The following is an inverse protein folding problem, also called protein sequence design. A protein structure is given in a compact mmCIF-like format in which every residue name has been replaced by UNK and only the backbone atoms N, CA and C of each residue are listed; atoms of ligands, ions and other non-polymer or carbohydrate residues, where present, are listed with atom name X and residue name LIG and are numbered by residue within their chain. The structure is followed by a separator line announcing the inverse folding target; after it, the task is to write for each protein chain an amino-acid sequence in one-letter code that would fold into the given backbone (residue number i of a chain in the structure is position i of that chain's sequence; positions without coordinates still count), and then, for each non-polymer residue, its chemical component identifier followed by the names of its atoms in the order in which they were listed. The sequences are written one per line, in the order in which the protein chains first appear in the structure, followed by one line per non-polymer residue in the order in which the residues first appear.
data_IF_662822541209
#
_entry.id   IF_662822541209
#
_cell.length_a   1.000
_cell.length_b   1.000
_cell.length_c   1.000
_cell.angle_alpha   90.00
_cell.angle_beta   90.00
_cell.angle_gamma   90.00
#
_symmetry.space_group_name_H-M   'P 1'
#
loop_
_entity.id
_entity.type
_entity.pdbx_description
1 polymer ?
#
# COMPACT_ATOMS: atom_id res chain seq x y z
N UNK A 1 -27.09 -8.18 -13.99
CA UNK A 1 -26.79 -7.39 -15.40
C UNK A 1 -25.90 -6.31 -15.82
N UNK A 2 -26.36 -5.27 -14.80
CA UNK A 2 -25.75 -4.36 -14.83
C UNK A 2 -24.27 -4.46 -14.67
N UNK A 3 -23.75 -4.94 -13.40
CA UNK A 3 -22.24 -4.92 -13.16
C UNK A 3 -21.56 -5.94 -13.87
N UNK A 4 -22.18 -6.91 -14.64
CA UNK A 4 -21.62 -7.89 -15.70
C UNK A 4 -20.99 -6.89 -16.87
N UNK A 5 -21.98 -6.05 -17.45
CA UNK A 5 -21.42 -5.30 -18.65
C UNK A 5 -20.43 -4.13 -17.94
N UNK A 6 -20.17 -3.65 -16.90
CA UNK A 6 -19.19 -2.64 -16.72
C UNK A 6 -18.08 -3.03 -16.70
N UNK A 7 -18.00 -4.59 -15.94
CA UNK A 7 -16.78 -5.83 -15.94
C UNK A 7 -15.98 -5.58 -17.36
N UNK A 8 -16.91 -6.13 -18.50
CA UNK A 8 -16.84 -6.52 -19.99
C UNK A 8 -16.43 -5.52 -20.23
N UNK A 9 -16.91 -4.36 -20.54
CA UNK A 9 -16.50 -3.05 -20.86
C UNK A 9 -14.90 -2.80 -20.52
N UNK A 10 -14.69 -2.63 -19.23
CA UNK A 10 -13.60 -2.64 -18.64
C UNK A 10 -12.70 -3.33 -19.23
N UNK A 11 -12.61 -4.59 -19.29
CA UNK A 11 -11.35 -5.70 -20.10
C UNK A 11 -11.61 -5.31 -21.74
N UNK A 12 -12.27 -5.06 -22.34
CA UNK A 12 -12.24 -4.19 -23.69
C UNK A 12 -11.78 -2.98 -24.04
N UNK A 13 -11.91 -2.30 -22.76
CA UNK A 13 -11.48 -0.99 -22.87
C UNK A 13 -9.77 -1.42 -23.07
N UNK A 14 -9.01 -2.16 -21.60
CA UNK A 14 -8.03 -2.72 -21.41
C UNK A 14 -7.50 -3.07 -22.45
N UNK A 15 -8.12 -4.04 -23.07
CA UNK A 15 -7.00 -4.55 -24.25
C UNK A 15 -7.68 -3.96 -25.63
N UNK A 16 -8.62 -3.55 -25.61
CA UNK A 16 -8.51 -3.25 -27.38
C UNK A 16 -9.26 -1.53 -27.76
N UNK A 17 -9.28 -0.92 -26.67
CA UNK A 17 -9.91 0.48 -26.17
C UNK A 17 -8.48 1.62 -26.22
N UNK A 18 -9.05 2.83 -25.60
CA UNK A 18 -8.06 3.83 -25.70
C UNK A 18 -7.09 3.59 -24.20
N UNK A 19 -6.05 3.27 -24.39
CA UNK A 19 -5.50 3.17 -23.25
C UNK A 19 -4.88 4.42 -22.11
N UNK A 20 -5.21 5.43 -22.54
CA UNK A 20 -5.55 6.77 -21.77
C UNK A 20 -6.65 6.89 -20.94
N UNK A 21 -7.56 5.78 -21.75
CA UNK A 21 -9.17 6.43 -21.22
C UNK A 21 -9.02 4.90 -19.87
N UNK A 22 -8.07 3.98 -20.33
CA UNK A 22 -8.33 2.59 -19.76
C UNK A 22 -7.09 3.13 -18.08
N UNK A 23 -6.05 4.06 -18.52
CA UNK A 23 -5.59 4.66 -17.27
C UNK A 23 -5.98 5.26 -16.24
N UNK A 24 -7.18 5.82 -16.43
CA UNK A 24 -7.83 7.17 -16.06
C UNK A 24 -8.72 6.45 -15.10
N UNK A 25 -9.38 5.75 -16.00
CA UNK A 25 -10.67 4.25 -15.40
C UNK A 25 -10.11 3.94 -14.36
N UNK A 26 -9.31 3.08 -13.82
CA UNK A 26 -8.32 2.26 -13.18
C UNK A 26 -7.67 3.23 -11.93
N UNK A 27 -7.11 4.33 -12.57
CA UNK A 27 -6.17 5.12 -11.31
C UNK A 27 -6.91 6.13 -11.02
N UNK A 28 -8.10 6.41 -11.31
CA UNK A 28 -8.77 7.90 -10.80
C UNK A 28 -9.45 6.87 -9.08
N UNK A 29 -9.87 6.07 -9.39
CA UNK A 29 -10.98 5.40 -8.29
C UNK A 29 -10.01 4.98 -7.18
N UNK A 30 -8.66 4.17 -7.61
CA UNK A 30 -7.62 3.80 -6.63
C UNK A 30 -6.89 5.09 -5.94
N UNK A 31 -6.78 6.15 -6.43
CA UNK A 31 -6.50 7.15 -5.99
C UNK A 31 -7.34 8.27 -5.04
N UNK A 32 -8.74 8.01 -4.87
CA UNK A 32 -9.40 8.55 -4.46
C UNK A 32 -9.39 7.55 -2.91
N UNK A 33 -9.75 6.25 -3.06
CA UNK A 33 -9.55 5.34 -2.40
C UNK A 33 -8.05 5.63 -1.47
N UNK A 34 -7.10 5.71 -1.94
CA UNK A 34 -5.62 6.08 -0.86
C UNK A 34 -6.25 7.65 -0.37
N UNK A 35 -6.87 8.17 -1.17
CA UNK A 35 -7.13 9.69 -0.23
C UNK A 35 -7.89 9.75 0.81
N UNK A 36 -9.38 9.02 0.52
CA UNK A 36 -10.28 8.27 1.74
C UNK A 36 -9.35 7.50 3.17
N UNK A 37 -8.66 6.75 2.10
CA UNK A 37 -7.91 5.92 3.76
C UNK A 37 -7.17 6.80 4.79
N UNK A 38 -6.48 7.94 3.83
CA UNK A 38 -5.25 8.80 4.57
C UNK A 38 -6.37 9.74 5.88
N UNK A 39 -7.58 10.06 5.01
CA UNK A 39 -8.57 10.97 6.03
C UNK A 39 -9.05 10.05 6.70
N UNK A 40 -9.68 8.75 6.88
CA UNK A 40 -9.22 7.61 7.50
C UNK A 40 -8.18 7.62 8.65
N UNK A 41 -7.33 7.52 8.55
CA UNK A 41 -6.30 7.51 9.25
C UNK A 41 -6.52 8.40 10.03
N UNK A 42 -6.07 9.70 9.62
CA UNK A 42 -6.15 10.54 10.18
C UNK A 42 -6.93 11.04 11.54
N UNK A 43 -8.63 10.92 11.00
CA UNK A 43 -9.38 11.06 12.06
C UNK A 43 -9.20 9.96 12.84
N UNK A 44 -9.20 8.58 12.74
CA UNK A 44 -8.82 7.79 14.15
C UNK A 44 -7.78 8.32 14.78
N UNK A 45 -6.85 8.80 14.26
CA UNK A 45 -5.69 9.57 14.90
C UNK A 45 -5.85 10.42 16.32
N UNK A 46 -6.58 11.45 15.62
CA UNK A 46 -7.72 12.68 16.35
C UNK A 46 -8.19 11.94 17.42
N UNK A 47 -9.35 10.88 17.16
CA UNK A 47 -10.27 10.56 18.22
C UNK A 47 -9.38 9.78 19.06
N UNK A 48 -8.26 8.86 18.87
CA UNK A 48 -7.42 8.45 19.71
C UNK A 48 -6.70 9.35 20.69
N UNK A 49 -6.55 10.32 20.47
CA UNK A 49 -5.36 11.95 20.82
C UNK A 49 -6.67 12.05 21.92
N UNK A 50 -8.21 12.18 22.04
CA UNK A 50 -8.96 12.36 23.14
C UNK A 50 -8.87 11.81 24.26
N UNK A 51 -8.54 10.40 24.51
CA UNK A 51 -8.61 9.23 24.96
C UNK A 51 -7.79 9.27 26.65
N UNK A 52 -6.68 10.01 25.93
CA UNK A 52 -5.82 10.26 27.22
C UNK A 52 -4.19 9.97 26.46
N UNK A 53 -2.98 9.99 27.46
CA UNK A 53 -1.45 9.88 26.58
C UNK A 53 -1.34 8.23 27.13
N UNK A 54 -1.55 7.45 28.26
CA UNK A 54 -1.38 6.16 28.52
C UNK A 54 -2.33 5.22 27.11
N UNK A 55 -3.33 5.87 26.60
CA UNK A 55 -3.94 5.23 25.65
C UNK A 55 -3.46 5.36 24.36
N UNK A 56 -2.93 6.53 23.86
CA UNK A 56 -2.37 6.67 22.84
C UNK A 56 -0.81 6.17 22.44
N UNK A 57 -0.36 6.56 23.85
CA UNK A 57 1.30 5.21 24.08
C UNK A 57 0.68 3.61 24.17
N UNK A 58 -0.17 3.26 24.48
CA UNK A 58 -0.25 1.91 24.27
C UNK A 58 -0.77 1.71 22.50
N UNK A 59 -1.39 2.37 21.88
CA UNK A 59 -1.76 2.08 20.71
C UNK A 59 -0.57 2.50 20.16
N UNK A 60 0.37 3.72 19.70
CA UNK A 60 1.40 3.62 19.07
C UNK A 60 2.45 2.62 19.40
N UNK A 61 2.54 2.13 20.68
CA UNK A 61 3.46 0.80 21.03
C UNK A 61 3.26 -0.40 20.18
N UNK A 62 1.67 -0.88 19.81
CA UNK A 62 1.10 -2.18 19.26
C UNK A 62 1.20 -1.66 17.87
N UNK A 63 0.84 -0.62 17.11
CA UNK A 63 0.81 -0.32 15.67
C UNK A 63 1.55 -1.20 14.91
N UNK A 64 3.18 -0.79 15.13
CA UNK A 64 4.39 -1.43 14.12
C UNK A 64 3.82 -3.12 14.12
N UNK A 65 3.26 -3.72 14.59
CA UNK A 65 2.94 -5.18 15.04
C UNK A 65 2.08 -5.64 13.99
N UNK A 66 0.82 -4.58 14.10
CA UNK A 66 -0.17 -5.30 12.92
C UNK A 66 0.06 -4.19 11.68
N UNK A 67 0.98 -3.47 11.55
CA UNK A 67 1.87 -3.14 9.96
C UNK A 67 2.61 -4.48 9.66
N UNK A 68 3.12 -4.75 10.32
CA UNK A 68 4.27 -6.00 9.93
C UNK A 68 3.12 -6.90 9.21
N UNK A 69 2.34 -7.43 9.47
CA UNK A 69 1.09 -8.52 9.34
C UNK A 69 0.22 -8.15 8.17
N UNK A 70 0.12 -6.55 7.84
CA UNK A 70 -0.78 -6.32 6.72
C UNK A 70 0.50 -6.17 5.56
N UNK A 71 1.44 -5.55 5.63
CA UNK A 71 2.87 -5.75 4.55
C UNK A 71 3.36 -7.16 4.21
N UNK A 72 3.04 -8.29 5.14
CA UNK A 72 3.36 -9.69 4.78
C UNK A 72 2.24 -10.10 3.75
N UNK A 73 0.06 -9.65 4.16
CA UNK A 73 -0.69 -9.88 3.74
C UNK A 73 -0.73 -9.28 2.15
N UNK A 74 0.26 -8.03 1.75
CA UNK A 74 0.09 -7.22 0.83
C UNK A 74 0.92 -8.01 -0.51
N UNK A 75 1.76 -8.67 -0.12
CA UNK A 75 2.35 -9.86 -1.06
C UNK A 75 0.98 -10.74 -1.88
N UNK A 76 0.11 -11.61 -1.05
CA UNK A 76 -1.01 -12.42 -1.57
C UNK A 76 -1.86 -11.37 -2.56
N UNK A 77 -2.51 -10.24 -1.65
CA UNK A 77 -2.46 -9.04 -2.54
C UNK A 77 -2.57 -9.13 -3.79
N UNK A 78 -0.79 -8.64 -4.06
CA UNK A 78 -0.23 -8.44 -5.35
C UNK A 78 -0.41 -9.58 -6.42
N UNK A 79 0.02 -10.84 -5.56
CA UNK A 79 0.00 -11.87 -6.19
C UNK A 79 -1.17 -12.20 -7.01
N UNK A 80 -2.47 -12.30 -6.18
CA UNK A 80 -4.02 -12.22 -6.40
C UNK A 80 -4.35 -11.19 -7.86
N UNK A 81 -3.78 -9.91 -7.68
CA UNK A 81 -4.31 -8.73 -9.24
C UNK A 81 -3.63 -9.63 -10.19
N UNK A 82 -2.20 -10.24 -9.93
CA UNK A 82 -1.30 -9.93 -11.49
C UNK A 82 -1.62 -11.41 -11.43
N UNK A 83 -1.86 -12.30 -10.91
CA UNK A 83 -1.66 -13.67 -11.33
C UNK A 83 -3.55 -13.75 -12.32
N UNK A 84 -4.90 -13.58 -11.46
CA UNK A 84 -5.88 -13.64 -12.01
C UNK A 84 -6.09 -12.29 -13.13
N UNK A 85 -5.20 -11.16 -12.98
CA UNK A 85 -5.18 -10.26 -14.44
C UNK A 85 -4.64 -10.80 -15.61
N UNK A 86 -3.61 -11.46 -15.56
CA UNK A 86 -2.65 -12.79 -16.60
C UNK A 86 -4.18 -13.64 -17.29
N UNK A 87 -3.96 -14.22 -16.15
CA UNK A 87 -5.62 -15.43 -16.85
C UNK A 87 -6.51 -14.86 -17.42
N UNK A 88 -7.27 -13.61 -16.92
CA UNK A 88 -8.39 -12.91 -17.51
C UNK A 88 -8.13 -12.54 -18.96
N UNK A 89 -6.64 -11.90 -18.86
CA UNK A 89 -5.83 -11.24 -20.57
C UNK A 89 -6.14 -12.69 -21.47
N UNK A 90 -5.78 -13.99 -20.84
CA UNK A 90 -5.82 -15.32 -21.21
C UNK A 90 -6.95 -15.50 -21.97
N UNK A 91 -7.92 -14.99 -21.47
CA UNK A 91 -9.63 -15.30 -21.65
C UNK A 91 -9.60 -16.64 -20.61
N UNK A 92 -8.81 -16.60 -20.17
CA UNK A 92 -9.06 -18.64 -18.86
C UNK A 92 -9.98 -18.17 -17.76
N UNK A 93 -11.32 -17.90 -18.05
CA UNK A 93 -12.11 -17.28 -16.41
C UNK A 93 -12.33 -18.58 -15.43
N UNK A 94 -12.27 -20.25 -16.00
CA UNK A 94 -12.39 -21.09 -14.87
C UNK A 94 -10.87 -21.20 -14.10
N UNK A 95 -9.55 -20.90 -14.95
CA UNK A 95 -9.06 -20.71 -14.18
C UNK A 95 -8.31 -19.69 -13.24
N UNK A 96 -8.37 -18.66 -13.87
CA UNK A 96 -9.13 -17.21 -12.60
C UNK A 96 -9.84 -17.24 -11.84
N UNK A 97 -10.98 -17.94 -11.71
CA UNK A 97 -11.86 -18.55 -10.92
C UNK A 97 -11.31 -19.43 -9.65
N UNK A 98 -10.59 -20.38 -10.20
CA UNK A 98 -9.54 -21.44 -9.18
C UNK A 98 -8.63 -20.54 -8.32
N UNK A 99 -7.71 -19.95 -9.48
CA UNK A 99 -6.75 -19.16 -8.97
C UNK A 99 -7.08 -18.34 -7.18
N UNK A 100 -8.33 -17.30 -7.70
CA UNK A 100 -9.21 -16.65 -6.74
C UNK A 100 -9.11 -17.36 -5.21
N UNK A 101 -9.77 -18.23 -5.87
CA UNK A 101 -10.14 -19.36 -4.97
C UNK A 101 -8.96 -19.67 -3.81
N UNK A 102 -7.84 -20.45 -4.53
CA UNK A 102 -6.71 -20.37 -4.07
C UNK A 102 -6.12 -19.16 -2.98
N UNK A 103 -5.91 -18.07 -3.65
CA UNK A 103 -5.53 -17.11 -3.15
C UNK A 103 -6.34 -16.50 -1.46
N UNK A 104 -7.55 -16.17 -2.06
CA UNK A 104 -8.48 -16.28 -1.34
C UNK A 104 -8.74 -17.36 0.15
N UNK A 105 -8.59 -18.30 -0.05
CA UNK A 105 -8.15 -19.38 0.76
C UNK A 105 -6.94 -19.67 1.97
N UNK A 106 -5.81 -19.26 0.75
CA UNK A 106 -4.74 -19.11 1.55
C UNK A 106 -4.37 -17.70 2.47
N UNK A 107 -5.15 -16.04 2.67
CA UNK A 107 -5.28 -15.32 3.02
C UNK A 107 -5.56 -15.29 4.16
N UNK A 108 -7.18 -16.15 4.04
CA UNK A 108 -8.05 -16.52 5.28
C UNK A 108 -6.94 -17.02 6.06
N UNK A 109 -6.65 -18.36 6.01
CA UNK A 109 -5.13 -18.99 6.77
C UNK A 109 -4.32 -18.68 7.43
N UNK A 110 -3.81 -17.67 6.34
CA UNK A 110 -2.65 -16.74 6.84
C UNK A 110 -2.75 -15.88 7.97
N UNK A 111 -4.30 -15.13 7.90
CA UNK A 111 -4.60 -14.49 8.47
C UNK A 111 -4.72 -14.54 10.19
N UNK A 112 -5.49 -15.57 9.81
CA UNK A 112 -6.25 -16.02 11.18
C UNK A 112 -5.14 -17.05 12.06
N UNK A 113 -4.02 -17.44 11.18
CA UNK A 113 -3.32 -18.12 11.91
C UNK A 113 -2.61 -16.85 12.28
N UNK A 114 -2.10 -15.78 11.80
CA UNK A 114 -1.08 -14.81 12.33
C UNK A 114 -2.21 -13.81 13.70
N UNK A 115 -3.35 -13.95 13.48
CA UNK A 115 -4.26 -13.10 14.75
C UNK A 115 -4.31 -14.04 15.61
N UNK A 116 -4.59 -15.25 15.39
CA UNK A 116 -4.38 -16.43 16.99
C UNK A 116 -2.80 -15.98 17.30
N UNK A 117 -1.77 -16.16 16.57
CA UNK A 117 -0.37 -16.02 17.27
C UNK A 117 -0.26 -15.16 18.09
N UNK A 118 -0.33 -13.63 17.61
CA UNK A 118 -0.32 -12.44 18.27
C UNK A 118 -1.62 -11.79 19.44
N UNK A 119 -2.54 -13.10 19.49
CA UNK A 119 -3.52 -12.41 20.36
C UNK A 119 -2.75 -13.43 21.66
N UNK A 120 -2.07 -14.72 20.99
CA UNK A 120 -1.58 -15.75 22.28
C UNK A 120 -0.30 -14.87 22.78
N UNK A 121 0.32 -14.32 22.01
CA UNK A 121 1.65 -13.88 22.73
C UNK A 121 1.90 -12.81 22.86
N UNK A 122 0.41 -11.71 22.87
CA UNK A 122 0.44 -10.17 23.28
C UNK A 122 0.80 -9.78 24.55
N UNK A 123 1.14 -10.27 25.34
CA UNK A 123 1.35 -9.92 26.67
C UNK A 123 2.76 -9.96 26.84
N UNK A 124 3.35 -11.41 26.28
CA UNK A 124 4.90 -11.40 25.92
C UNK A 124 5.42 -9.90 25.26
N UNK A 125 5.07 -9.93 24.36
CA UNK A 125 5.01 -8.87 23.16
C UNK A 125 5.56 -7.43 23.81
N UNK A 126 3.87 -7.45 24.25
CA UNK A 126 4.00 -5.59 25.30
C UNK A 126 5.04 -6.01 26.41
N UNK A 127 5.41 -6.84 27.16
CA UNK A 127 5.81 -6.79 28.27
C UNK A 127 7.50 -6.57 27.72
N UNK A 128 8.09 -7.29 26.60
CA UNK A 128 9.32 -7.02 26.10
C UNK A 128 9.76 -5.90 25.31
N UNK A 129 8.26 -5.17 24.79
CA UNK A 129 8.72 -4.07 24.24
C UNK A 129 8.56 -3.14 25.76
N UNK A 130 8.55 -3.08 26.73
CA UNK A 130 8.94 -2.30 27.98
C UNK A 130 7.93 -1.51 28.77
N UNK A 131 6.59 -1.73 27.75
CA UNK A 131 5.53 -0.88 28.73
C UNK A 131 5.48 -1.18 30.36
N UNK A 132 5.11 0.26 30.61
CA UNK A 132 4.76 0.23 32.08
C UNK A 132 3.52 0.04 32.56
N UNK A 133 3.01 -0.36 34.02
CA UNK A 133 2.00 -1.28 33.96
C UNK A 133 0.39 -0.54 33.17
N UNK A 134 0.32 0.51 33.49
CA UNK A 134 -0.77 1.23 33.11
C UNK A 134 -0.60 0.99 31.70
N UNK A 135 0.23 1.73 31.20
CA UNK A 135 -0.23 1.43 29.30
C UNK A 135 -0.21 0.01 28.57
N UNK A 136 0.58 -1.26 29.04
CA UNK A 136 0.45 -2.39 29.19
C UNK A 136 -0.96 -3.18 29.28
N UNK A 137 -1.29 -2.54 30.60
CA UNK A 137 -2.82 -3.29 30.54
C UNK A 137 -4.00 -2.42 29.09
N UNK A 138 -3.80 -1.20 28.90
CA UNK A 138 -4.69 -0.71 27.28
C UNK A 138 -3.90 -1.92 26.43
N UNK A 139 -2.56 -1.83 26.20
CA UNK A 139 -1.71 -2.41 24.86
C UNK A 139 -2.33 -3.90 24.82
N UNK A 140 -2.91 -4.59 25.96
CA UNK A 140 -2.59 -6.15 25.92
C UNK A 140 -4.36 -5.89 25.70
N UNK A 141 -5.30 -5.35 25.97
CA UNK A 141 -6.54 -5.09 25.85
C UNK A 141 -7.04 -4.82 24.07
N UNK A 142 -6.17 -3.94 23.86
CA UNK A 142 -6.51 -3.28 22.57
C UNK A 142 -6.00 -4.20 21.41
N UNK A 143 -4.87 -4.65 21.51
CA UNK A 143 -4.05 -5.49 20.34
C UNK A 143 -4.84 -6.88 20.60
N UNK A 144 -5.37 -7.20 21.56
CA UNK A 144 -5.87 -8.71 21.07
C UNK A 144 -7.39 -8.55 20.60
N UNK A 145 -8.00 -7.40 20.58
CA UNK A 145 -9.06 -6.42 20.25
C UNK A 145 -8.95 -6.25 18.73
N UNK A 146 -7.96 -5.49 18.73
CA UNK A 146 -7.62 -4.92 16.97
C UNK A 146 -7.22 -5.93 16.64
N UNK A 147 -6.75 -7.10 16.73
CA UNK A 147 -6.15 -7.88 15.51
C UNK A 147 -6.87 -8.97 14.81
N UNK A 148 -8.47 -9.24 15.64
CA UNK A 148 -9.54 -9.88 15.20
C UNK A 148 -9.57 -9.06 13.36
N UNK A 149 -9.44 -8.00 13.55
CA UNK A 149 -9.83 -7.29 12.55
C UNK A 149 -9.14 -8.03 10.82
N UNK A 150 -8.24 -8.51 11.11
CA UNK A 150 -7.10 -9.25 10.10
C UNK A 150 -7.83 -10.36 9.12
N UNK A 151 -8.44 -10.76 9.73
CA UNK A 151 -9.61 -12.09 8.89
C UNK A 151 -10.09 -11.07 7.67
N UNK A 152 -10.91 -10.24 8.01
CA UNK A 152 -11.69 -9.15 7.82
C UNK A 152 -10.93 -8.25 6.28
N UNK A 153 -10.17 -8.07 6.63
CA UNK A 153 -9.12 -6.99 6.17
C UNK A 153 -8.41 -7.69 5.28
N UNK A 154 -7.88 -8.74 5.30
CA UNK A 154 -7.26 -9.61 4.04
C UNK A 154 -8.75 -10.25 3.29
N UNK A 155 -9.61 -10.17 3.72
CA UNK A 155 -10.84 -10.73 2.74
C UNK A 155 -11.69 -8.68 1.82
N UNK A 156 -11.10 -8.24 2.44
CA UNK A 156 -11.47 -6.78 1.79
C UNK A 156 -10.23 -6.46 0.41
N UNK A 157 -9.13 -6.97 0.94
CA UNK A 157 -7.86 -6.46 0.31
C UNK A 157 -7.77 -7.53 -0.84
N UNK A 158 -8.36 -8.79 -0.63
CA UNK A 158 -8.28 -10.13 -1.81
C UNK A 158 -9.97 -9.82 -2.65
N UNK A 159 -10.58 -9.66 -2.49
CA UNK A 159 -11.70 -9.06 -2.93
C UNK A 159 -11.58 -7.34 -3.74
N UNK A 160 -10.63 -7.04 -3.47
CA UNK A 160 -10.04 -5.19 -4.22
C UNK A 160 -9.24 -6.16 -5.14
N UNK A 161 -8.16 -6.72 -4.97
CA UNK A 161 -7.47 -7.58 -6.04
C UNK A 161 -7.83 -8.22 -7.23
N UNK A 162 -9.04 -9.12 -6.90
CA UNK A 162 -9.98 -9.93 -7.86
C UNK A 162 -10.58 -8.72 -8.55
N UNK A 163 -11.16 -7.89 -8.15
CA UNK A 163 -11.42 -7.01 -8.96
C UNK A 163 -10.73 -5.89 -9.49
N UNK A 164 -9.96 -5.75 -9.24
CA UNK A 164 -9.01 -4.63 -9.79
C UNK A 164 -8.53 -5.60 -11.33
N UNK A 165 -8.00 -7.18 -11.08
CA UNK A 165 -7.77 -7.85 -12.04
C UNK A 165 -8.31 -7.56 -12.89
N UNK A 166 -9.49 -7.40 -12.72
CA UNK A 166 -11.03 -7.16 -13.92
C UNK A 166 -11.11 -5.95 -14.53
N UNK A 167 -10.34 -4.73 -14.14
CA UNK A 167 -10.58 -3.62 -14.50
C UNK A 167 -11.57 -2.91 -13.39
N UNK A 168 -12.10 -3.34 -12.42
CA UNK A 168 -12.94 -3.10 -11.57
C UNK A 168 -12.24 -2.17 -10.34
N UNK A 169 -11.92 -1.16 -10.36
CA UNK A 169 -10.88 -0.56 -9.17
C UNK A 169 -12.43 0.46 -8.50
N UNK A 170 -13.38 0.79 -9.04
CA UNK A 170 -15.60 1.42 -8.53
C UNK A 170 -15.46 0.82 -7.29
N UNK A 171 -15.94 -0.57 -7.48
CA UNK A 171 -16.30 -1.12 -6.69
C UNK A 171 -15.69 -1.28 -4.90
N UNK A 172 -14.35 -2.00 -5.07
CA UNK A 172 -13.48 -1.78 -4.06
C UNK A 172 -13.56 -0.40 -3.39
N UNK A 173 -13.35 0.51 -3.79
CA UNK A 173 -13.67 2.23 -3.37
C UNK A 173 -15.06 1.77 -2.77
N UNK A 174 -15.71 2.07 -3.23
CA UNK A 174 -17.26 2.17 -2.51
C UNK A 174 -17.57 1.15 -1.58
N UNK A 175 -16.98 -0.15 -1.55
CA UNK A 175 -16.57 -0.84 -0.38
C UNK A 175 -15.66 -0.65 0.70
N UNK A 176 -14.86 -0.32 0.21
CA UNK A 176 -14.20 0.46 1.19
C UNK A 176 -14.32 1.72 2.09
N UNK A 177 -15.27 2.57 1.23
CA UNK A 177 -15.69 4.02 1.75
C UNK A 177 -16.63 3.81 2.82
N UNK A 178 -17.49 2.23 2.71
CA UNK A 178 -18.57 1.97 3.42
C UNK A 178 -17.99 1.49 4.90
N UNK A 179 -16.99 1.03 4.92
CA UNK A 179 -16.11 0.91 6.18
C UNK A 179 -15.38 2.51 6.71
N UNK A 180 -14.97 3.06 5.92
CA UNK A 180 -14.39 4.25 6.77
C UNK A 180 -15.73 4.79 7.22
N UNK A 181 -16.29 4.92 6.58
CA UNK A 181 -18.18 5.96 7.34
C UNK A 181 -18.13 4.86 8.72
N UNK A 182 -18.37 3.87 8.81
CA UNK A 182 -19.03 3.15 9.54
C UNK A 182 -17.86 3.42 11.05
N UNK A 183 -16.79 3.52 10.26
CA UNK A 183 -15.78 3.28 11.42
C UNK A 183 -15.77 5.00 12.05
N UNK A 184 -16.10 5.97 11.35
CA UNK A 184 -15.74 7.50 11.78
C UNK A 184 -17.33 8.18 12.44
N UNK A 185 -18.48 7.15 12.52
CA UNK A 185 -19.63 7.05 13.29
C UNK A 185 -19.41 6.44 15.12
N UNK A 186 -18.48 4.89 14.59
CA UNK A 186 -18.30 4.08 15.22
C UNK A 186 -17.71 4.32 16.46
N UNK A 187 -16.05 5.30 15.98
CA UNK A 187 -15.15 5.70 17.16
C UNK A 187 -15.44 6.45 18.19
N UNK A 188 -16.31 7.76 17.71
CA UNK A 188 -16.65 8.76 18.80
C UNK A 188 -17.46 7.86 19.46
N UNK A 189 -18.61 7.24 18.97
CA UNK A 189 -19.63 6.21 19.66
C UNK A 189 -18.94 5.25 20.96
N UNK A 190 -18.29 4.41 20.50
CA UNK A 190 -17.69 3.12 21.63
C UNK A 190 -16.61 3.79 22.03
N UNK A 191 -15.77 4.74 22.32
CA UNK A 191 -14.98 5.24 22.63
C UNK A 191 -14.95 6.66 23.70
N UNK A 192 -15.99 7.42 23.07
CA UNK A 192 -16.63 8.37 24.37
C UNK A 192 -17.70 8.19 24.76
N UNK A 193 -18.96 8.37 23.39
CA UNK A 193 -19.95 8.02 24.51
C UNK A 193 -20.47 6.81 25.13
N UNK A 194 -19.73 5.87 25.04
CA UNK A 194 -19.92 4.37 25.64
C UNK A 194 -18.84 4.32 26.49
N UNK A 195 -17.74 5.17 26.71
CA UNK A 195 -17.02 4.97 28.01
C UNK A 195 -15.98 4.18 27.18
N UNK A 196 -15.86 3.09 26.27
CA UNK A 196 -14.74 2.26 26.31
C UNK A 196 -13.49 2.12 25.82
N UNK A 197 -12.91 3.69 25.63
CA UNK A 197 -11.72 3.32 25.54
C UNK A 197 -11.09 3.05 24.54
N UNK A 198 -9.91 2.86 24.85
CA UNK A 198 -8.81 1.72 23.53
C UNK A 198 -9.72 0.44 22.98
N UNK A 199 -10.54 -0.24 23.95
CA UNK A 199 -11.24 -1.15 23.62
C UNK A 199 -12.42 -0.68 22.67
N UNK A 200 -12.89 0.44 22.80
CA UNK A 200 -14.05 0.92 21.75
C UNK A 200 -13.35 0.77 20.56
N UNK A 201 -12.24 1.66 20.27
CA UNK A 201 -11.75 1.94 19.33
C UNK A 201 -11.22 0.83 18.24
N UNK A 202 -10.86 -0.32 19.22
CA UNK A 202 -10.69 -1.56 18.73
C UNK A 202 -11.37 -2.44 18.07
N UNK A 203 -12.83 -2.41 19.04
CA UNK A 203 -14.03 -2.73 18.43
C UNK A 203 -14.57 -1.77 17.66
N UNK A 204 -14.72 -0.65 16.95
CA UNK A 204 -15.09 0.08 15.72
C UNK A 204 -14.16 -0.17 14.85
N UNK A 205 -13.10 -0.42 14.40
CA UNK A 205 -11.72 -0.97 14.05
C UNK A 205 -12.67 -2.42 13.07
N UNK A 206 -12.90 -3.23 14.32
CA UNK A 206 -13.12 -4.32 13.85
C UNK A 206 -14.69 -4.74 12.98
N UNK A 207 -15.26 -3.58 13.53
CA UNK A 207 -16.79 -3.84 13.39
C UNK A 207 -17.01 -3.26 11.71
N UNK A 208 -16.10 -2.50 11.26
CA UNK A 208 -15.87 -1.12 10.33
C UNK A 208 -15.10 -1.49 8.85
N UNK A 209 -14.49 -3.06 9.37
CA UNK A 209 -14.25 -4.01 8.99
C UNK A 209 -14.63 -5.22 8.26
N UNK A 210 -15.50 -5.86 9.31
CA UNK A 210 -16.23 -6.96 9.21
C UNK A 210 -17.20 -6.75 8.12
N UNK A 211 -17.79 -5.44 8.25
CA UNK A 211 -19.34 -5.29 7.48
C UNK A 211 -18.78 -5.52 5.65
N UNK A 212 -17.70 -4.80 5.36
CA UNK A 212 -17.20 -4.88 4.17
C UNK A 212 -16.82 -6.09 3.35
N UNK A 213 -16.43 -6.62 4.35
CA UNK A 213 -15.81 -7.91 4.56
C UNK A 213 -17.09 -9.10 4.12
N UNK A 214 -18.02 -9.22 4.89
CA UNK A 214 -18.99 -9.80 4.34
C UNK A 214 -19.67 -9.24 3.06
N UNK A 215 -19.94 -8.25 3.33
CA UNK A 215 -20.51 -7.34 1.90
C UNK A 215 -19.35 -8.22 0.65
N UNK A 216 -18.15 -7.98 0.68
CA UNK A 216 -17.43 -8.66 -0.49
C UNK A 216 -17.33 -10.36 -0.54
N UNK A 217 -17.79 -11.01 0.50
CA UNK A 217 -17.75 -12.84 0.77
C UNK A 217 -19.16 -12.65 -0.43
N UNK A 218 -20.13 -12.21 0.26
CA UNK A 218 -21.42 -12.46 -0.74
C UNK A 218 -21.37 -12.04 -2.08
N UNK A 219 -20.63 -10.85 -2.68
CA UNK A 219 -20.78 -10.23 -4.26
C UNK A 219 -19.64 -11.73 -4.33
N UNK A 220 -18.19 -11.92 -3.98
CA UNK A 220 -17.57 -13.05 -4.95
C UNK A 220 -17.92 -14.19 -4.56
N UNK A 221 -19.35 -14.70 -3.73
CA UNK A 221 -19.83 -16.02 -4.05
C UNK A 221 -21.10 -15.76 -4.94
N UNK A 222 -21.27 -14.98 -4.97
CA UNK A 222 -22.87 -14.82 -6.08
C UNK A 222 -22.47 -14.16 -7.30
N UNK A 223 -21.45 -13.97 -7.41
CA UNK A 223 -20.86 -13.31 -8.95
C UNK A 223 -20.97 -14.27 -9.96
N UNK A 224 -21.81 -14.42 -10.83
CA UNK A 224 -22.14 -15.26 -12.01
C UNK A 224 -21.54 -14.53 -13.41
N UNK A 225 -20.69 -13.44 -13.43
CA UNK A 225 -20.41 -13.07 -14.81
C UNK A 225 -18.92 -12.74 -14.85
N UNK A 226 -18.09 -12.70 -13.52
CA UNK A 226 -16.54 -12.28 -13.13
C UNK A 226 -16.22 -13.79 -12.46
N UNK A 227 -14.81 -12.82 -11.72
CA UNK A 227 -14.21 -13.84 -10.95
C UNK A 227 -15.08 -14.39 -9.84
N UNK A 228 -15.33 -15.53 -9.59
CA UNK A 228 -15.98 -16.61 -8.60
C UNK A 228 -15.70 -17.52 -7.35
N UNK A 229 -15.21 -17.16 -6.42
CA UNK A 229 -14.52 -17.93 -5.53
C UNK A 229 -15.49 -19.03 -5.03
N UNK A 230 -15.07 -20.42 -5.65
CA UNK A 230 -15.84 -21.52 -5.70
C UNK A 230 -14.69 -22.42 -4.03
N UNK A 231 -15.64 -22.15 -3.33
CA UNK A 231 -15.05 -23.12 -1.68
C UNK A 231 -15.72 -24.49 -1.45
N UNK A 232 -16.50 -24.76 -2.68
CA UNK A 232 -17.07 -26.07 -2.24
C UNK A 232 -16.24 -27.23 -3.08
N UNK A 233 -15.41 -28.68 -2.64
CA UNK A 233 -15.06 -29.09 -3.28
C UNK A 233 -13.13 -28.60 -3.72
N UNK A 234 -13.26 -27.41 -2.64
CA UNK A 234 -11.55 -26.85 -2.55
C UNK A 234 -10.81 -28.02 -2.65
N UNK A 235 -9.52 -28.02 -2.93
CA UNK A 235 -8.17 -28.90 -3.57
C UNK A 235 -7.33 -27.41 -3.39
N UNK A 236 -5.61 -28.02 -2.80
CA UNK A 236 -4.97 -26.62 -2.89
C UNK A 236 -4.02 -27.77 -4.13
N UNK A 237 -3.66 -27.05 -5.28
CA UNK A 237 -3.24 -26.72 -6.42
C UNK A 237 -1.89 -26.42 -5.93
N UNK A 238 -1.11 -27.39 -6.13
CA UNK A 238 0.92 -26.89 -6.15
C UNK A 238 1.60 -26.27 -7.44
N UNK A 239 1.10 -26.19 -8.30
CA UNK A 239 1.28 -25.63 -9.23
C UNK A 239 1.49 -23.63 -9.13
N UNK A 240 -0.66 -23.53 -8.79
CA UNK A 240 -0.50 -22.38 -7.97
C UNK A 240 -0.31 -21.85 -6.98
N UNK A 241 -0.15 -22.56 -6.08
CA UNK A 241 0.57 -22.21 -5.01
C UNK A 241 2.04 -21.67 -5.24
N UNK A 242 2.61 -22.67 -5.88
CA UNK A 242 3.94 -21.95 -6.41
C UNK A 242 3.54 -20.90 -7.00
N UNK A 243 3.00 -20.99 -8.02
CA UNK A 243 3.07 -19.06 -9.08
C UNK A 243 2.58 -18.16 -7.21
N UNK A 244 1.59 -18.51 -6.96
CA UNK A 244 1.75 -17.35 -6.06
C UNK A 244 2.30 -16.75 -4.57
N UNK A 245 3.47 -18.12 -4.46
CA UNK A 245 4.58 -17.69 -3.67
C UNK A 245 5.65 -16.95 -4.71
N UNK A 246 6.24 -16.99 -5.54
CA UNK A 246 6.82 -16.82 -6.67
C UNK A 246 6.76 -14.98 -6.89
N UNK A 247 5.33 -14.90 -6.46
CA UNK A 247 5.00 -13.27 -7.33
C UNK A 247 4.88 -12.39 -5.93
N UNK A 248 4.06 -13.54 -4.66
CA UNK A 248 3.84 -12.72 -3.45
C UNK A 248 4.51 -12.54 -2.95
N UNK A 249 5.86 -13.94 -2.32
CA UNK A 249 7.09 -14.12 -1.27
C UNK A 249 7.82 -12.60 -1.78
N UNK A 250 8.37 -12.38 -2.97
CA UNK A 250 9.27 -11.28 -2.64
C UNK A 250 8.52 -9.98 -2.83
N UNK A 251 7.22 -9.73 -2.99
CA UNK A 251 6.58 -8.45 -2.42
C UNK A 251 6.39 -8.16 -0.74
N UNK A 252 6.10 -9.37 -0.34
CA UNK A 252 5.93 -9.68 1.00
C UNK A 252 7.20 -9.23 1.78
N UNK A 253 8.22 -9.78 1.47
CA UNK A 253 9.78 -9.61 1.97
C UNK A 253 10.21 -8.62 1.64
N UNK A 254 9.85 -7.29 0.35
CA UNK A 254 10.17 -6.09 -0.32
C UNK A 254 9.44 -5.08 1.04
N UNK A 255 8.33 -5.12 1.17
CA UNK A 255 8.02 -4.35 2.14
C UNK A 255 7.73 -4.57 3.03
N UNK A 256 8.29 -5.86 4.04
CA UNK A 256 9.01 -5.75 4.98
C UNK A 256 10.48 -5.37 5.55
N UNK A 257 11.06 -5.24 4.40
CA UNK A 257 12.76 -4.66 4.20
C UNK A 257 12.36 -3.13 4.44
N UNK A 258 11.10 -2.85 3.69
CA UNK A 258 11.16 -1.26 3.60
C UNK A 258 10.80 -0.48 4.93
N UNK A 259 9.77 -1.29 5.80
CA UNK A 259 9.34 -1.11 7.05
C UNK A 259 11.12 -1.18 8.68
N UNK A 260 11.47 -2.16 8.44
CA UNK A 260 12.56 -1.80 8.64
C UNK A 260 13.57 -0.98 8.33
N UNK A 261 13.68 -0.68 7.19
CA UNK A 261 14.69 0.32 7.12
C UNK A 261 14.14 1.99 7.49
N UNK A 262 12.84 2.20 7.30
CA UNK A 262 12.43 3.07 7.94
C UNK A 262 12.44 3.65 9.06
N UNK A 263 11.98 2.34 9.77
CA UNK A 263 12.48 2.29 11.60
C UNK A 263 14.07 2.72 11.80
N UNK A 264 15.01 2.24 10.74
CA UNK A 264 16.54 2.57 11.28
C UNK A 264 16.72 4.20 11.10
N UNK A 265 15.82 4.70 9.79
CA UNK A 265 16.24 6.19 9.54
C UNK A 265 15.60 6.97 10.47
N UNK A 266 14.35 6.63 11.11
CA UNK A 266 13.78 7.38 12.04
C UNK A 266 14.64 7.32 13.54
N UNK A 267 16.12 6.39 13.73
CA UNK A 267 17.15 6.17 14.93
C UNK A 267 17.54 7.78 14.77
N UNK A 268 18.31 7.61 12.98
CA UNK A 268 19.16 8.71 12.51
C UNK A 268 18.63 9.94 13.00
N UNK A 269 17.33 10.57 12.08
CA UNK A 269 16.94 11.65 12.07
C UNK A 269 16.75 11.97 13.52
N UNK A 270 16.17 11.23 14.84
CA UNK A 270 16.60 11.30 15.94
C UNK A 270 17.62 11.73 16.37
N UNK A 271 18.76 11.63 16.03
CA UNK A 271 20.35 12.51 16.45
C UNK A 271 20.58 13.86 16.40
N UNK A 272 19.35 14.30 15.32
CA UNK A 272 19.03 15.79 15.15
C UNK A 272 18.17 16.71 15.80
N UNK A 273 17.90 15.77 16.94
CA UNK A 273 16.93 16.09 17.80
C UNK A 273 15.10 16.02 17.56
N UNK A 274 14.56 16.17 18.37
CA UNK A 274 13.05 16.06 18.26
C UNK A 274 12.03 17.01 17.10
N UNK A 275 12.93 18.49 17.13
CA UNK A 275 12.73 19.07 15.85
C UNK A 275 12.67 18.33 14.31
N UNK A 276 13.64 18.11 14.56
CA UNK A 276 14.15 17.34 12.80
C UNK A 276 13.05 15.84 12.54
N UNK A 277 12.98 15.30 13.93
CA UNK A 277 11.99 14.40 13.95
C UNK A 277 10.77 14.20 13.55
N UNK A 278 10.19 15.42 13.95
CA UNK A 278 8.72 15.89 13.91
C UNK A 278 8.73 16.88 12.33
N UNK A 279 9.63 17.59 11.57
CA UNK A 279 9.92 17.90 10.56
C UNK A 279 9.80 16.83 9.58
N UNK A 280 10.87 15.62 9.84
CA UNK A 280 10.44 14.37 9.21
C UNK A 280 9.30 14.00 8.64
N UNK A 281 8.75 13.48 10.32
CA UNK A 281 7.16 13.20 10.08
C UNK A 281 6.16 13.75 9.07
N UNK A 282 6.25 15.45 9.46
CA UNK A 282 5.55 16.26 8.56
C UNK A 282 5.63 15.80 7.12
N UNK A 283 6.67 15.77 6.72
CA UNK A 283 7.14 15.88 5.50
C UNK A 283 7.09 14.81 4.72
N UNK A 284 7.07 13.60 5.06
CA UNK A 284 6.74 12.59 4.90
C UNK A 284 5.41 12.17 4.58
N UNK A 285 4.37 12.43 5.78
CA UNK A 285 2.90 12.73 5.50
C UNK A 285 2.46 13.12 4.78
N UNK A 286 2.77 14.55 4.10
CA UNK A 286 2.94 15.71 2.89
C UNK A 286 2.85 15.26 1.59
N UNK A 287 4.22 14.51 1.67
CA UNK A 287 4.97 13.58 0.35
C UNK A 287 4.36 12.57 -0.05
N UNK A 288 3.60 11.57 1.03
CA UNK A 288 2.55 10.74 0.64
C UNK A 288 1.41 11.10 -0.06
N UNK A 289 0.78 12.04 0.71
CA UNK A 289 -0.34 12.56 -0.30
C UNK A 289 0.17 12.94 -1.87
N UNK A 290 1.09 13.92 -1.93
CA UNK A 290 1.75 14.13 -3.50
C UNK A 290 2.14 12.70 -4.18
N UNK A 291 2.69 11.62 -3.30
CA UNK A 291 2.60 10.58 -4.45
C UNK A 291 1.25 9.86 -4.85
N UNK A 292 0.31 10.12 -4.03
CA UNK A 292 -0.83 9.37 -3.79
C UNK A 292 -1.47 8.97 -5.52
N UNK A 293 -1.27 10.14 -6.42
CA UNK A 293 -1.76 10.04 -7.97
C UNK A 293 -0.27 9.01 -8.89
N UNK A 294 0.77 9.22 -8.12
CA UNK A 294 1.73 7.97 -9.08
C UNK A 294 1.54 6.72 -8.92
N UNK A 295 0.97 6.38 -7.47
CA UNK A 295 0.69 4.83 -6.91
C UNK A 295 -0.45 4.38 -7.28
N UNK A 296 -1.55 5.26 -7.98
CA UNK A 296 -2.35 4.91 -8.20
C UNK A 296 -2.73 4.44 -9.89
N UNK A 297 -1.54 5.14 -10.77
CA UNK A 297 -1.13 5.01 -11.90
C UNK A 297 -0.29 3.78 -12.04
N UNK A 298 0.35 3.11 -11.26
CA UNK A 298 1.33 2.50 -11.09
C UNK A 298 0.56 0.84 -10.71
N UNK A 299 -0.63 1.35 -9.92
CA UNK A 299 -1.28 -0.21 -9.69
C UNK A 299 -2.20 -0.24 -11.28
N UNK A 300 -2.76 0.56 -12.03
CA UNK A 300 -3.56 0.84 -13.42
C UNK A 300 -2.62 0.00 -14.02
N UNK A 301 -1.13 0.30 -14.15
CA UNK A 301 -0.20 -0.16 -15.25
C UNK A 301 -0.05 -1.79 -14.90
N UNK A 302 -0.03 -2.16 -13.33
CA UNK A 302 0.01 -3.56 -13.04
C UNK A 302 -1.04 -4.23 -13.83
N UNK A 303 -2.08 -3.92 -13.66
CA UNK A 303 -3.42 -4.24 -14.08
C UNK A 303 -3.89 -4.83 -15.52
N UNK A 304 -3.22 -3.38 -16.16
CA UNK A 304 -3.42 -3.35 -17.92
C UNK A 304 -1.72 -4.02 -18.33
N UNK A 305 -0.87 -3.80 -17.83
CA UNK A 305 -0.05 -4.83 -18.36
C UNK A 305 -0.26 -6.60 -18.01
N UNK A 306 -0.75 -6.85 -16.65
CA UNK A 306 -1.25 -8.14 -16.37
C UNK A 306 -2.42 -8.81 -17.15
N UNK A 307 -3.01 -7.83 -18.07
CA UNK A 307 -4.28 -8.22 -18.90
C UNK A 307 -3.67 -8.45 -20.17
N UNK A 308 -3.15 -7.82 -20.95
CA UNK A 308 -1.80 -7.19 -22.25
C UNK A 308 -1.07 -8.70 -22.37
N UNK A 309 0.09 -8.79 -21.21
CA UNK A 309 0.41 -9.92 -21.30
C UNK A 309 -0.36 -11.58 -21.60
N UNK A 310 -1.46 -11.67 -20.56
CA UNK A 310 -1.74 -12.61 -20.36
C UNK A 310 -2.71 -12.90 -21.85
N UNK A 311 -3.06 -11.64 -22.60
CA UNK A 311 -3.70 -11.74 -23.66
C UNK A 311 -2.27 -12.14 -25.10
N UNK A 312 -1.24 -12.00 -24.69
CA UNK A 312 0.17 -12.07 -25.72
C UNK A 312 -0.20 -10.79 -26.63
N UNK A 313 -0.16 -9.72 -26.15
CA UNK A 313 -0.65 -8.35 -26.75
C UNK A 313 0.85 -6.92 -26.19
N UNK A 314 2.03 -8.24 -26.29
CA UNK A 314 2.96 -7.57 -25.55
C UNK A 314 3.46 -5.92 -25.92
N UNK A 315 3.20 -5.35 -27.27
CA UNK A 315 3.49 -4.16 -27.48
C UNK A 315 2.28 -3.06 -26.77
N UNK A 316 1.30 -3.59 -26.81
CA UNK A 316 0.21 -2.93 -25.96
C UNK A 316 0.47 -2.36 -24.60
N UNK A 317 0.61 -3.83 -24.09
CA UNK A 317 1.34 -3.74 -22.60
C UNK A 317 2.42 -2.53 -22.53
N UNK A 318 3.69 -2.56 -23.11
CA UNK A 318 4.52 -1.33 -23.28
C UNK A 318 4.13 0.02 -23.61
N UNK A 319 3.21 -0.17 -24.12
CA UNK A 319 2.50 1.39 -25.15
C UNK A 319 1.60 1.88 -23.85
N UNK A 320 0.79 1.05 -23.04
CA UNK A 320 0.26 1.22 -21.59
C UNK A 320 1.25 1.98 -20.89
N UNK A 321 2.37 1.01 -20.49
CA UNK A 321 3.41 1.63 -19.69
C UNK A 321 4.01 3.04 -20.00
N UNK A 322 4.67 3.26 -21.44
CA UNK A 322 5.26 4.43 -21.55
C UNK A 322 4.24 5.77 -21.34
N UNK A 323 2.49 5.31 -21.21
CA UNK A 323 1.31 6.26 -21.57
C UNK A 323 1.98 6.69 -19.75
N UNK A 324 1.48 5.73 -19.49
CA UNK A 324 1.28 6.14 -18.00
C UNK A 324 2.29 6.22 -17.09
N UNK A 325 3.31 6.15 -17.55
CA UNK A 325 4.87 6.80 -16.89
C UNK A 325 5.46 8.54 -17.33
N UNK A 326 4.97 8.87 -18.71
CA UNK A 326 4.56 10.14 -19.08
C UNK A 326 3.59 10.85 -18.17
N UNK A 327 2.74 10.17 -17.94
CA UNK A 327 1.59 10.97 -17.44
C UNK A 327 1.96 11.21 -16.04
N UNK A 328 2.23 9.94 -15.20
CA UNK A 328 2.66 10.07 -13.65
C UNK A 328 4.07 11.21 -13.78
N UNK A 329 4.89 11.04 -14.94
CA UNK A 329 6.22 11.86 -14.33
C UNK A 329 5.53 13.37 -14.91
N UNK A 330 5.38 13.89 -15.94
CA UNK A 330 4.74 15.14 -16.02
C UNK A 330 3.42 15.62 -14.79
N UNK A 331 2.85 15.04 -14.34
CA UNK A 331 1.90 14.97 -13.71
C UNK A 331 2.60 15.97 -11.88
N UNK A 332 4.02 15.29 -11.92
CA UNK A 332 4.45 14.58 -10.31
C UNK A 332 5.48 15.87 -10.40
N UNK A 333 5.99 16.70 -11.53
CA UNK A 333 6.92 17.58 -12.35
C UNK A 333 6.46 18.89 -11.88
N UNK A 334 5.05 18.75 -12.56
CA UNK A 334 4.60 20.33 -12.64
C UNK A 334 3.78 20.48 -11.03
N UNK A 335 3.47 19.10 -10.22
CA UNK A 335 3.12 19.56 -9.57
C UNK A 335 4.00 19.51 -7.76
N UNK A 336 5.49 19.09 -8.05
CA UNK A 336 6.28 19.16 -7.43
C UNK A 336 7.28 20.74 -7.85
N UNK A 337 7.40 20.69 -9.13
CA UNK A 337 7.39 22.22 -9.25
C UNK A 337 6.46 23.35 -8.13
N UNK A 338 5.57 23.57 -8.28
CA UNK A 338 4.41 24.19 -7.61
C UNK A 338 4.99 24.23 -6.13
N UNK A 339 4.45 23.10 -5.89
CA UNK A 339 4.91 22.66 -4.14
C UNK A 339 6.50 22.91 -3.96
N UNK A 340 7.60 23.23 -4.60
CA UNK A 340 9.14 23.15 -3.94
C UNK A 340 8.66 24.83 -3.56
N UNK A 341 7.91 25.26 -3.90
CA UNK A 341 8.10 27.23 -4.12
C UNK A 341 8.12 27.32 -2.27
N UNK A 342 9.24 28.06 -1.30
CA UNK A 342 9.30 28.09 -0.17
C UNK A 342 7.87 28.84 0.32
N UNK A 343 7.49 29.39 -0.28
CA UNK A 343 6.08 29.97 0.26
C UNK A 343 4.65 29.14 0.45
N UNK A 344 4.84 28.12 -0.43
CA UNK A 344 3.93 27.36 -0.15
C UNK A 344 3.68 26.02 0.21
N UNK A 345 5.64 25.70 0.47
CA UNK A 345 5.69 24.27 1.56
C UNK A 345 5.49 24.78 2.54
N UNK A 346 5.96 25.84 2.84
CA UNK A 346 5.44 26.37 4.61
C UNK A 346 4.61 27.13 4.93
N UNK A 347 3.40 27.25 4.22
CA UNK A 347 1.96 27.13 4.29
C UNK A 347 1.41 25.79 4.05
N UNK A 348 1.62 24.92 3.63
CA UNK A 348 1.19 23.58 3.55
C UNK A 348 1.58 22.74 5.15
N UNK A 349 2.95 22.84 5.84
CA UNK A 349 3.67 22.48 6.48
C UNK A 349 2.99 23.08 8.14
N UNK A 350 2.98 24.51 7.80
CA UNK A 350 2.22 25.51 8.92
C UNK A 350 0.54 25.11 9.73
N UNK A 351 -0.11 24.22 8.80
CA UNK A 351 -0.99 23.70 8.86
C UNK A 351 -1.15 22.17 10.18
N UNK A 352 0.32 21.62 9.90
CA UNK A 352 0.40 20.58 11.17
C UNK A 352 1.49 21.02 12.07
N UNK A 353 1.97 22.08 12.14
CA UNK A 353 2.98 22.52 13.18
C UNK A 353 2.56 23.95 13.37
N UNK A 354 2.74 24.50 14.62
CA UNK A 354 3.00 25.98 15.20
C UNK A 354 4.76 26.52 15.44
N UNK A 355 5.12 25.61 15.57
CA UNK A 355 6.59 25.74 15.48
C UNK A 355 7.01 26.32 14.74
N UNK A 356 8.01 27.54 15.03
CA UNK A 356 8.97 28.26 13.21
C UNK A 356 10.22 27.31 12.98
N UNK A 357 11.07 26.54 14.37
CA UNK A 357 12.01 26.02 14.00
C UNK A 357 11.45 24.63 13.14
N UNK A 358 10.49 23.72 13.42
CA UNK A 358 9.86 22.58 12.64
C UNK A 358 9.04 22.80 11.41
N UNK A 359 8.90 24.28 11.30
CA UNK A 359 8.02 24.45 9.93
C UNK A 359 9.34 24.80 8.94
N UNK A 360 10.18 25.35 9.27
CA UNK A 360 11.56 25.87 8.76
C UNK A 360 12.16 24.31 8.22
N UNK A 361 12.49 23.44 8.76
CA UNK A 361 12.88 22.19 8.67
C UNK A 361 12.09 21.32 7.67
N UNK A 362 10.92 21.38 8.11
CA UNK A 362 9.87 20.36 7.26
C UNK A 362 9.99 21.09 5.83
N UNK A 363 9.67 22.59 5.68
CA UNK A 363 9.31 23.30 4.24
C UNK A 363 11.08 23.05 3.55
N UNK A 364 12.21 23.23 4.11
CA UNK A 364 13.16 22.50 3.34
C UNK A 364 13.02 21.06 3.11
N UNK A 365 12.84 20.29 3.92
CA UNK A 365 12.60 18.69 3.57
C UNK A 365 11.82 18.79 2.49
N UNK A 366 10.45 19.50 2.60
CA UNK A 366 8.90 19.14 1.65
C UNK A 366 9.47 19.87 0.09
N UNK A 367 9.97 21.05 0.08
CA UNK A 367 10.68 21.72 -1.10
C UNK A 367 11.76 20.61 -1.87
N UNK A 368 12.66 20.48 -1.29
CA UNK A 368 13.52 19.46 -2.02
C UNK A 368 13.04 18.10 -2.62
N UNK A 369 12.12 17.74 -1.80
CA UNK A 369 11.58 16.17 -1.89
C UNK A 369 10.07 16.72 -3.32
N UNK A 370 9.65 17.75 -2.86
CA UNK A 370 8.62 18.09 -4.28
C UNK A 370 9.45 18.00 -5.34
N UNK A 371 10.38 18.58 -5.45
CA UNK A 371 11.51 18.84 -6.95
C UNK A 371 11.57 17.59 -7.38
N UNK A 372 12.32 16.40 -6.88
CA UNK A 372 12.57 15.30 -7.02
C UNK A 372 11.20 14.19 -7.17
N UNK A 373 9.91 14.70 -6.74
CA UNK A 373 9.01 13.79 -6.55
C UNK A 373 8.47 13.11 -7.77
N UNK A 374 9.29 13.55 -9.38
CA UNK A 374 8.56 13.41 -10.60
C UNK A 374 9.58 11.62 -10.64
N UNK A 375 10.76 11.65 -9.75
CA UNK A 375 11.22 10.13 -9.73
C UNK A 375 10.33 9.26 -9.27
N UNK A 376 9.15 9.52 -8.26
CA UNK A 376 8.38 8.46 -7.95
C UNK A 376 7.54 8.26 -8.74
N UNK A 377 7.22 9.11 -10.27
CA UNK A 377 6.48 8.74 -11.58
C UNK A 377 7.21 7.41 -12.14
N UNK A 378 8.22 7.94 -12.29
CA UNK A 378 8.98 6.84 -13.17
C UNK A 378 8.77 5.60 -12.36
N UNK A 379 9.51 5.52 -10.91
CA UNK A 379 9.60 4.52 -10.24
C UNK A 379 8.23 3.42 -9.87
N UNK A 380 7.09 4.37 -9.50
CA UNK A 380 5.52 3.69 -9.31
C UNK A 380 4.82 3.14 -10.77
N UNK A 381 5.33 3.89 -11.98
CA UNK A 381 4.74 2.90 -13.02
C UNK A 381 5.57 2.21 -13.22
N UNK A 382 6.89 1.81 -13.26
CA UNK A 382 8.20 0.95 -13.82
C UNK A 382 7.48 -0.02 -12.81
N UNK A 383 7.73 -0.30 -11.36
CA UNK A 383 7.07 -1.22 -10.72
C UNK A 383 5.95 -2.04 -10.99
N UNK A 384 4.77 -1.25 -11.81
CA UNK A 384 3.93 -1.78 -11.73
C UNK A 384 3.86 -2.67 -12.83
N UNK A 385 4.62 -2.21 -13.91
CA UNK A 385 5.29 -2.92 -15.42
C UNK A 385 5.95 -4.15 -14.86
N UNK A 386 6.82 -4.38 -13.49
CA UNK A 386 7.49 -5.43 -12.85
C UNK A 386 6.51 -6.78 -12.19
N UNK A 387 5.53 -5.70 -11.67
CA UNK A 387 4.59 -6.41 -10.92
C UNK A 387 3.61 -7.05 -11.93
N UNK A 388 3.03 -6.75 -13.07
CA UNK A 388 1.26 -6.83 -13.63
C UNK A 388 2.34 -8.04 -14.67
N UNK A 389 3.78 -8.19 -15.32
CA UNK A 389 4.18 -9.25 -15.67
C UNK A 389 5.02 -10.27 -14.50
N UNK A 390 4.58 -10.18 -13.80
CA UNK A 390 5.02 -10.83 -12.90
C UNK A 390 6.44 -11.36 -11.96
N UNK A 391 7.69 -10.10 -12.30
CA UNK A 391 8.74 -10.24 -12.11
C UNK A 391 8.89 -9.16 -10.60
N UNK A 392 7.87 -9.65 -9.26
CA UNK A 392 8.54 -8.70 -8.25
C UNK A 392 9.35 -8.87 -7.63
N UNK A 393 10.31 -9.71 -7.96
CA UNK A 393 11.51 -10.57 -7.23
C UNK A 393 12.35 -8.96 -7.58
N UNK A 394 12.45 -8.47 -9.02
CA UNK A 394 13.04 -6.97 -9.53
C UNK A 394 12.59 -6.00 -8.43
N UNK A 395 11.37 -5.96 -8.11
CA UNK A 395 10.79 -4.52 -6.98
C UNK A 395 11.54 -4.65 -6.29
N UNK A 396 11.53 -6.19 -5.60
CA UNK A 396 11.69 -6.51 -3.76
C UNK A 396 13.45 -6.04 -4.13
N UNK A 397 13.96 -6.64 -4.87
CA UNK A 397 15.59 -6.31 -4.97
C UNK A 397 16.10 -4.57 -4.98
N UNK A 398 15.28 -4.10 -6.18
CA UNK A 398 15.56 -2.63 -5.94
C UNK A 398 15.18 -1.85 -4.55
N UNK A 399 13.72 -2.37 -4.15
CA UNK A 399 13.36 -2.03 -2.97
C UNK A 399 14.22 -1.79 -1.97
N UNK A 400 14.80 -2.88 -1.93
CA UNK A 400 16.02 -3.37 -0.47
C UNK A 400 17.15 -2.87 -1.07
N UNK A 401 17.77 -3.02 -1.86
CA UNK A 401 19.25 -2.06 -2.50
C UNK A 401 18.90 -0.21 -2.37
N UNK A 402 17.49 -0.01 -2.57
CA UNK A 402 17.33 1.67 -2.20
C UNK A 402 17.38 1.48 -0.88
N UNK A 403 16.94 1.01 -0.03
CA UNK A 403 17.08 1.61 1.21
C UNK A 403 18.31 1.24 1.79
N UNK A 404 18.93 -0.13 2.05
CA UNK A 404 19.95 -0.84 2.54
C UNK A 404 21.00 -0.36 1.97
N UNK A 405 21.26 0.27 0.87
CA UNK A 405 22.76 0.94 0.34
C UNK A 405 22.45 2.30 -0.34
N UNK A 406 21.90 2.43 -0.93
CA UNK A 406 21.73 3.66 -1.65
C UNK A 406 21.85 4.81 -0.50
N UNK A 407 20.24 4.94 0.66
CA UNK A 407 19.98 5.42 1.56
C UNK A 407 20.98 5.89 2.53
N UNK A 408 21.52 4.84 3.21
CA UNK A 408 22.38 5.07 4.20
C UNK A 408 23.94 5.39 3.47
N UNK A 409 23.78 4.95 2.04
CA UNK A 409 25.13 5.25 1.54
C UNK A 409 25.81 7.25 1.53
N UNK A 410 24.39 7.16 1.16
CA UNK A 410 23.90 8.99 0.55
C UNK A 410 24.32 9.32 1.98
N UNK A 411 23.49 8.73 2.72
CA UNK A 411 23.82 9.70 4.30
C UNK A 411 24.94 9.73 4.19
N UNK A 412 26.22 8.36 4.54
CA UNK A 412 26.80 8.56 5.04
C UNK A 412 27.69 9.37 4.45
N UNK A 413 27.82 9.65 3.12
CA UNK A 413 28.66 10.53 2.27
C UNK A 413 28.05 12.08 2.45
N UNK A 414 26.63 12.35 2.99
CA UNK A 414 26.54 13.84 2.93
C UNK A 414 26.75 14.19 4.74
N UNK A 415 26.91 13.30 5.32
CA UNK A 415 26.90 13.60 6.52
C UNK A 415 28.67 13.30 6.96
N UNK A 416 29.58 12.92 6.77
CA UNK A 416 30.91 12.62 6.94
C UNK A 416 31.80 13.42 6.03
N UNK A 417 31.17 13.43 4.66
CA UNK A 417 32.54 14.32 3.73
C UNK A 417 31.71 15.47 3.22
N UNK A 418 30.61 15.70 3.45
CA UNK A 418 29.74 17.16 2.40
C UNK A 418 29.39 18.09 4.44
N UNK A 419 29.29 17.09 5.20
CA UNK A 419 28.93 17.91 6.23
C UNK A 419 27.91 18.98 6.63
N UNK A 420 26.55 17.83 5.56
CA UNK A 420 24.99 18.77 5.92
C UNK A 420 24.43 19.30 6.77
N UNK A 421 24.73 18.67 8.17
CA UNK A 421 24.09 18.37 8.77
C UNK A 421 22.68 17.57 8.52
N UNK A 422 21.56 17.69 9.14
CA UNK A 422 20.22 17.07 9.04
C UNK A 422 19.68 17.30 7.42
N UNK A 423 20.13 18.35 6.66
CA UNK A 423 19.68 18.01 5.07
C UNK A 423 20.52 16.84 4.69
N UNK A 424 21.62 15.84 5.16
CA UNK A 424 22.03 14.87 4.67
C UNK A 424 20.80 13.84 4.85
N UNK A 425 20.18 13.53 5.87
CA UNK A 425 18.57 12.95 5.80
C UNK A 425 18.06 13.09 4.61
N UNK A 426 17.18 14.37 4.63
CA UNK A 426 16.56 14.57 3.07
C UNK A 426 17.62 14.32 1.93
N UNK A 427 18.45 14.42 1.23
CA UNK A 427 19.63 13.91 0.51
C UNK A 427 19.48 12.50 0.66
N UNK A 428 19.39 11.88 1.17
CA UNK A 428 19.45 10.49 1.12
C UNK A 428 18.13 9.93 0.76
N UNK A 429 17.27 10.56 1.04
CA UNK A 429 15.90 9.94 0.85
C UNK A 429 15.98 10.53 -0.78
N UNK A 430 15.87 11.60 -1.60
CA UNK A 430 15.74 12.06 -2.24
C UNK A 430 16.71 11.18 -3.63
N UNK A 431 17.96 10.83 -3.42
CA UNK A 431 18.89 10.61 -4.20
C UNK A 431 18.60 9.18 -4.31
N UNK A 432 18.50 8.15 -3.33
CA UNK A 432 18.22 6.82 -3.05
C UNK A 432 16.50 6.24 -3.97
N UNK A 433 15.59 7.41 -4.06
CA UNK A 433 14.97 7.06 -4.86
C UNK A 433 14.90 7.34 -6.51
N UNK A 434 15.73 8.67 -6.30
CA UNK A 434 16.02 8.49 -7.79
C UNK A 434 17.19 7.54 -9.05
N UNK A 435 17.70 7.23 -7.55
CA UNK A 435 18.72 6.24 -8.26
C UNK A 435 17.88 4.70 -8.50
N UNK A 436 17.21 4.31 -7.38
CA UNK A 436 16.13 2.80 -7.76
C UNK A 436 15.32 3.49 -9.09
N UNK A 437 14.66 4.81 -9.05
CA UNK A 437 14.14 4.96 -10.42
C UNK A 437 14.48 4.13 -11.56
N UNK A 438 16.12 5.24 -11.97
CA UNK A 438 16.75 4.74 -12.97
C UNK A 438 17.25 3.51 -13.11
N UNK A 439 17.52 2.64 -12.10
CA UNK A 439 17.86 1.01 -11.56
C UNK A 439 17.06 0.34 -12.36
N UNK A 440 15.61 0.99 -11.96
CA UNK A 440 14.43 -0.03 -12.44
C UNK A 440 14.13 0.30 -13.75
N UNK A 441 14.40 1.23 -14.44
CA UNK A 441 13.96 2.10 -15.76
C UNK A 441 14.94 1.12 -16.79
N UNK A 442 16.30 1.45 -16.06
CA UNK A 442 17.18 0.09 -16.73
C UNK A 442 17.14 -1.46 -17.05
N UNK A 443 17.02 -1.32 -15.98
CA UNK A 443 16.19 -2.77 -16.02
C UNK A 443 14.77 -3.47 -16.50
N UNK A 444 13.90 -2.18 -17.05
CA UNK A 444 13.10 -2.18 -17.65
C UNK A 444 13.70 -2.16 -19.27
N UNK A 445 14.48 -1.69 -19.48
CA UNK A 445 15.27 -1.61 -21.16
C UNK A 445 15.58 -3.00 -21.79
N UNK A 446 16.24 -3.62 -20.36
CA UNK A 446 16.95 -5.01 -20.65
C UNK A 446 15.75 -6.01 -21.43
N UNK A 447 14.27 -5.96 -21.49
CA UNK A 447 13.40 -6.21 -21.74
C UNK A 447 12.96 -7.80 -21.06
N UNK A 448 13.74 -7.56 -19.68
CA UNK A 448 13.16 -8.88 -19.22
C UNK A 448 11.99 -9.19 -18.92
N UNK A 449 10.94 -7.92 -18.69
CA UNK A 449 9.57 -8.24 -17.64
C UNK A 449 8.23 -8.82 -19.10
N UNK A 450 9.24 -8.86 -20.74
CA UNK A 450 8.79 -9.37 -21.55
C UNK A 450 8.35 -11.03 -21.77
N UNK A 451 9.45 -11.40 -21.09
CA UNK A 451 9.37 -12.98 -20.83
C UNK A 451 8.29 -13.61 -19.80
N UNK A 452 7.22 -14.29 -20.15
CA UNK A 452 6.22 -14.97 -19.61
C UNK A 452 7.02 -15.60 -18.23
N UNK A 453 6.45 -15.34 -17.11
CA UNK A 453 6.69 -16.16 -16.05
C UNK A 453 5.77 -16.60 -15.51
N UNK A 454 4.34 -16.32 -15.81
CA UNK A 454 3.17 -17.61 -15.28
C UNK A 454 2.98 -18.17 -15.88
N UNK A 455 2.89 -19.67 -15.08
CA UNK A 455 2.51 -20.71 -15.51
C UNK A 455 1.05 -20.85 -16.13
N UNK A 456 1.02 -20.44 -16.99
CA UNK A 456 -0.20 -21.08 -18.03
C UNK A 456 0.10 -22.16 -19.17
N UNK A 457 0.56 -23.35 -17.82
CA UNK A 457 0.50 -24.49 -18.56
C UNK A 457 -0.93 -24.89 -18.95
#
# INVERSE_FOLDING_TARGET
MAKAKVTEKNIKLILHGSIGKAILALAVPVVINSFLQTMYNLTDTYWLGQLGTNELAAINLVSPLQQIVVNFGSGLTVAGAVLIAQLIGASKKEEAASMASQIFVCAMIFSIICAGVIAIFTPTVVNWLGADEPTAKVANVYLRLVILDMPFLYMVNIFAAIRQAQGDTVSPMFLNLTGILLNVVLDPLLMIVIHWGAAGAALATVIAKAVPAMISLVILKRDTTGVRIRLKGFRFEKSKMKSILTVGLPTAIGGSTMQLGFLLMSRNVYVYGTGAMAAYGIGNKVNGLITLPSNGIGSAVATIVGQNIGANQIDRAEKGYKIARRVSVIFLFVGGLILSRPFLSEAIVGLFSTDEEVIAMAADFLSIMALWCFTNGVYNSTSGLFQGSGHTEVTMAVDATRLWVFRFATLYVCEHWLHMGVRSIWYSVVVSNALSSVILYVVYRTGLWKKKRVLLH
#
